data_IF_511662059254
#
_entry.id   IF_511662059254
#
_cell.length_a   1.000
_cell.length_b   1.000
_cell.length_c   1.000
_cell.angle_alpha   90.00
_cell.angle_beta   90.00
_cell.angle_gamma   90.00
#
_symmetry.space_group_name_H-M   'P 1'
#
loop_
_entity.id
_entity.type
_entity.pdbx_description
1 polymer ?
#
# COMPACT_ATOMS: atom_id res chain seq x y z
N UNK A 1 14.79 8.00 -29.37
CA UNK A 1 14.87 9.09 -28.45
C UNK A 1 14.42 8.46 -26.86
N UNK A 2 13.16 8.05 -26.83
CA UNK A 2 13.28 7.71 -25.27
C UNK A 2 13.60 6.33 -24.81
N UNK A 3 13.66 5.49 -25.81
CA UNK A 3 14.06 4.03 -25.43
C UNK A 3 15.63 4.09 -25.15
N UNK A 4 16.41 4.93 -25.87
CA UNK A 4 18.03 5.26 -25.16
C UNK A 4 18.21 5.55 -23.99
N UNK A 5 17.34 6.52 -23.57
CA UNK A 5 17.62 7.10 -22.24
C UNK A 5 16.51 6.18 -21.56
N UNK A 6 15.63 5.55 -21.19
CA UNK A 6 15.47 4.53 -20.45
C UNK A 6 16.52 3.23 -20.27
N UNK A 7 17.03 2.57 -21.51
CA UNK A 7 17.82 1.91 -21.62
C UNK A 7 19.57 2.52 -20.63
N UNK A 8 19.72 3.76 -20.69
CA UNK A 8 20.52 4.89 -19.85
C UNK A 8 20.45 4.94 -18.65
N UNK A 9 18.93 4.85 -17.87
CA UNK A 9 18.76 4.18 -16.45
C UNK A 9 19.52 3.25 -16.24
N UNK A 10 20.35 3.31 -15.24
CA UNK A 10 21.20 1.91 -14.73
C UNK A 10 20.61 1.52 -13.53
N UNK A 11 20.31 0.15 -13.76
CA UNK A 11 19.57 -0.74 -12.66
C UNK A 11 20.42 -0.57 -11.55
N UNK A 12 19.60 0.42 -10.54
CA UNK A 12 20.02 0.64 -9.19
C UNK A 12 20.51 -0.84 -8.40
N UNK A 13 21.90 -0.72 -8.43
CA UNK A 13 22.34 -1.84 -7.67
C UNK A 13 21.63 -1.92 -6.18
N UNK A 14 20.87 -3.05 -6.18
CA UNK A 14 20.29 -3.41 -4.73
C UNK A 14 21.45 -4.00 -4.26
N UNK A 15 22.62 -4.40 -4.55
CA UNK A 15 23.45 -5.73 -3.85
C UNK A 15 23.84 -5.32 -2.20
N UNK A 16 24.05 -3.85 -2.38
CA UNK A 16 24.74 -3.30 -1.18
C UNK A 16 23.29 -3.08 -0.47
N UNK A 17 22.41 -2.99 -0.69
CA UNK A 17 20.97 -2.56 0.25
C UNK A 17 20.54 -3.59 1.52
N UNK A 18 19.78 -3.49 2.17
CA UNK A 18 19.92 -4.09 2.91
C UNK A 18 17.69 -4.69 2.91
N UNK A 19 17.54 -5.98 2.57
CA UNK A 19 16.10 -6.36 2.01
C UNK A 19 15.94 -7.65 3.27
N UNK A 20 16.51 -7.66 4.29
CA UNK A 20 16.09 -8.77 5.00
C UNK A 20 14.54 -9.06 5.88
N UNK A 21 13.82 -8.03 5.92
CA UNK A 21 12.48 -7.59 6.27
C UNK A 21 11.86 -8.29 5.18
N UNK A 22 12.24 -8.01 3.57
CA UNK A 22 11.69 -8.40 2.55
C UNK A 22 12.06 -10.28 3.10
N UNK A 23 12.99 -10.64 2.71
CA UNK A 23 13.25 -12.10 2.77
C UNK A 23 12.79 -12.91 3.80
N UNK A 24 12.53 -12.32 5.15
CA UNK A 24 11.66 -13.09 6.13
C UNK A 24 10.39 -12.96 5.59
N UNK A 25 9.65 -12.35 4.93
CA UNK A 25 8.00 -12.10 4.39
C UNK A 25 7.63 -12.12 3.04
N UNK A 26 8.34 -13.45 2.43
CA UNK A 26 8.12 -13.56 0.92
C UNK A 26 6.53 -14.31 0.71
N UNK A 27 5.93 -14.52 1.67
CA UNK A 27 4.76 -15.07 1.50
C UNK A 27 3.35 -13.72 1.55
N UNK A 28 4.12 -12.91 1.94
CA UNK A 28 3.09 -11.29 1.71
C UNK A 28 3.23 -10.73 0.85
N UNK A 29 4.02 -10.67 -0.13
CA UNK A 29 4.67 -10.27 -1.41
C UNK A 29 3.78 -10.86 -2.69
N UNK A 30 2.69 -10.07 -3.65
CA UNK A 30 2.41 -10.36 -4.43
C UNK A 30 3.63 -10.82 -5.84
N UNK A 31 4.71 -10.15 -5.74
CA UNK A 31 5.64 -10.07 -6.99
C UNK A 31 7.07 -10.30 -5.93
N UNK A 32 7.83 -11.66 -6.42
CA UNK A 32 8.74 -11.65 -5.55
C UNK A 32 10.14 -10.79 -6.32
N UNK A 33 10.05 -10.51 -7.17
CA UNK A 33 11.09 -9.65 -8.08
C UNK A 33 11.00 -8.09 -8.00
N UNK A 34 9.63 -7.96 -7.19
CA UNK A 34 9.49 -6.49 -6.93
C UNK A 34 9.98 -6.33 -5.39
N UNK A 35 11.65 -6.00 -5.01
CA UNK A 35 11.78 -5.92 -3.73
C UNK A 35 11.65 -4.79 -2.99
N UNK A 36 11.26 -4.92 -1.48
CA UNK A 36 11.36 -3.62 -0.90
C UNK A 36 12.55 -3.52 0.55
N UNK A 37 13.18 -2.59 0.42
CA UNK A 37 14.22 -2.17 0.91
C UNK A 37 14.15 -1.53 2.16
N UNK A 38 14.86 -2.21 3.18
CA UNK A 38 14.64 -2.06 4.85
C UNK A 38 14.63 -0.60 5.11
N UNK A 39 15.46 0.33 4.18
CA UNK A 39 15.97 1.37 4.56
C UNK A 39 14.79 2.54 4.23
N UNK A 40 13.95 2.16 3.33
CA UNK A 40 12.73 2.92 3.02
C UNK A 40 11.23 2.35 2.98
N UNK A 41 11.39 1.12 4.00
CA UNK A 41 10.03 0.24 4.11
C UNK A 41 9.34 1.37 5.48
N UNK A 42 8.22 0.98 5.20
CA UNK A 42 6.95 1.61 6.02
C UNK A 42 6.63 0.63 7.17
N UNK A 43 6.86 1.23 8.90
CA UNK A 43 7.45 0.30 9.69
C UNK A 43 5.84 0.76 10.21
N UNK A 44 5.18 -0.88 10.62
CA UNK A 44 3.75 -0.37 11.39
C UNK A 44 4.07 -0.65 13.00
N UNK A 45 3.41 0.10 13.44
CA UNK A 45 3.13 0.30 15.23
C UNK A 45 2.96 -1.80 15.85
N UNK A 46 3.66 -2.08 16.54
CA UNK A 46 3.51 -3.38 16.85
C UNK A 46 2.34 -2.84 17.88
N UNK A 47 1.32 -3.98 17.51
CA UNK A 47 -0.05 -4.32 18.19
C UNK A 47 0.37 -5.74 18.57
N UNK A 48 -0.47 -6.10 19.63
CA UNK A 48 -0.70 -7.57 20.15
C UNK A 48 -1.31 -8.39 19.13
N UNK A 49 -0.39 -9.49 18.58
CA UNK A 49 -1.65 -10.61 17.39
C UNK A 49 -1.40 -10.26 16.03
N UNK A 50 -0.62 -9.01 15.79
CA UNK A 50 -1.14 -8.09 14.35
C UNK A 50 0.61 -7.91 14.26
N UNK A 51 1.31 -8.66 12.87
CA UNK A 51 2.54 -8.00 12.30
C UNK A 51 2.74 -6.88 11.67
N UNK A 52 4.16 -6.80 11.95
CA UNK A 52 4.32 -5.26 11.73
C UNK A 52 5.00 -4.41 10.45
N UNK A 53 4.97 -5.79 9.31
CA UNK A 53 5.25 -5.55 8.09
C UNK A 53 4.17 -5.28 7.38
N UNK A 54 4.71 -4.69 6.43
CA UNK A 54 3.84 -4.04 5.54
C UNK A 54 4.83 -3.82 3.93
N UNK A 55 4.45 -4.66 2.86
CA UNK A 55 5.26 -4.14 1.40
C UNK A 55 4.52 -2.57 0.85
N UNK A 56 5.31 -1.93 1.40
CA UNK A 56 5.52 -0.75 1.37
C UNK A 56 6.69 0.21 1.57
N UNK A 57 6.92 1.04 0.51
CA UNK A 57 8.17 1.95 0.87
C UNK A 57 7.50 3.55 0.76
N UNK A 58 8.66 4.36 1.16
CA UNK A 58 8.33 5.94 1.17
C UNK A 58 9.64 6.37 0.45
N UNK A 59 8.53 6.83 -0.81
CA UNK A 59 8.94 7.79 -1.82
C UNK A 59 9.56 8.95 -1.27
N UNK A 60 10.40 9.34 -1.50
CA UNK A 60 11.36 10.71 -1.04
C UNK A 60 12.20 11.51 -2.24
N UNK A 61 11.65 12.67 -2.27
CA UNK A 61 12.57 13.54 -3.98
C UNK A 61 12.42 14.81 -3.11
N UNK A 62 13.37 15.54 -3.87
CA UNK A 62 13.65 16.87 -3.71
C UNK A 62 12.40 17.38 -4.58
N UNK A 63 11.63 17.24 -5.42
CA UNK A 63 10.73 17.82 -5.75
C UNK A 63 9.35 17.44 -5.38
N UNK A 64 8.75 16.46 -4.64
CA UNK A 64 7.72 16.29 -3.99
C UNK A 64 7.70 17.47 -2.66
N UNK A 65 6.35 17.82 -3.34
CA UNK A 65 5.83 18.60 -1.85
C UNK A 65 5.46 17.70 -0.84
N UNK A 66 5.02 16.45 -0.75
CA UNK A 66 4.84 15.73 0.19
C UNK A 66 5.10 14.15 0.01
N UNK A 67 5.52 13.85 1.01
CA UNK A 67 5.69 12.27 0.72
C UNK A 67 5.03 11.62 0.26
N UNK A 68 5.72 10.37 -0.64
CA UNK A 68 4.21 9.26 -1.30
C UNK A 68 4.69 8.19 -0.36
N UNK A 69 3.64 7.17 -0.57
CA UNK A 69 4.21 5.45 -0.17
C UNK A 69 3.69 5.04 -1.43
N UNK A 70 4.49 4.25 -1.91
CA UNK A 70 4.36 3.37 -2.84
C UNK A 70 3.86 2.00 -2.53
N UNK A 71 3.20 1.28 -2.76
CA UNK A 71 3.00 -0.24 -1.98
C UNK A 71 2.03 -1.34 -3.05
N UNK A 72 2.22 -2.33 -3.04
CA UNK A 72 2.15 -3.12 -3.66
C UNK A 72 0.18 -3.29 -3.78
N UNK A 73 -0.52 -4.13 -4.64
CA UNK A 73 -1.83 -3.81 -4.11
C UNK A 73 -2.26 -4.43 -2.82
N UNK A 74 -2.21 -4.67 -2.12
CA UNK A 74 -2.38 -5.85 -0.61
C UNK A 74 -3.44 -6.90 -0.99
N UNK A 75 -2.71 -8.19 -0.47
CA UNK A 75 -3.26 -9.52 -0.14
C UNK A 75 -4.36 -9.75 0.53
N UNK A 76 -5.08 -10.89 0.76
CA UNK A 76 -5.97 -11.06 1.62
C UNK A 76 -5.62 -10.66 2.89
N UNK A 77 -4.52 -11.66 3.28
CA UNK A 77 -3.51 -11.58 4.42
C UNK A 77 -2.79 -10.20 4.79
N UNK A 78 -3.18 -9.12 3.90
CA UNK A 78 -2.22 -8.00 4.68
C UNK A 78 -3.05 -6.83 4.33
N UNK A 79 -4.32 -7.24 3.98
CA UNK A 79 -5.43 -5.96 4.32
C UNK A 79 -5.78 -5.32 5.44
N UNK A 80 -5.72 -5.74 6.56
CA UNK A 80 -5.15 -5.32 7.90
C UNK A 80 -4.26 -3.92 8.14
N UNK A 81 -3.02 -4.76 7.28
CA UNK A 81 -2.08 -3.80 7.65
C UNK A 81 -2.05 -2.89 6.89
N UNK A 82 -2.76 -2.88 5.35
CA UNK A 82 -2.42 -1.92 4.87
C UNK A 82 -3.39 -0.68 5.29
N UNK A 83 -4.75 -0.85 5.94
CA UNK A 83 -5.55 0.03 6.46
C UNK A 83 -5.21 0.52 8.36
N UNK A 84 -3.39 -0.17 8.57
CA UNK A 84 -3.09 0.50 9.79
C UNK A 84 -2.03 1.18 8.95
N UNK A 85 -1.62 0.84 7.97
CA UNK A 85 -0.28 1.73 6.86
C UNK A 85 -1.28 3.39 6.62
N UNK A 86 -2.12 3.04 6.53
CA UNK A 86 -3.31 4.46 6.02
C UNK A 86 -3.76 4.91 7.02
N UNK A 87 -3.71 4.67 8.70
CA UNK A 87 -4.29 5.55 9.61
C UNK A 87 -3.09 5.67 10.53
N UNK A 88 -2.02 5.22 10.19
CA UNK A 88 -0.29 5.83 11.01
C UNK A 88 -0.04 6.46 10.56
N UNK A 89 -0.04 6.33 9.10
CA UNK A 89 0.63 7.66 7.99
C UNK A 89 -0.45 8.59 7.74
N UNK A 90 -1.38 8.52 8.07
CA UNK A 90 -2.46 9.62 8.17
C UNK A 90 -2.95 10.19 6.95
N UNK A 91 -2.73 9.13 5.80
CA UNK A 91 -2.91 9.00 4.60
C UNK A 91 -4.28 9.95 4.29
N UNK A 92 -3.75 10.73 2.90
CA UNK A 92 -5.19 11.53 2.61
C UNK A 92 -5.64 11.33 1.62
N UNK A 93 -5.37 10.37 1.18
CA UNK A 93 -5.33 10.03 -0.89
C UNK A 93 -4.69 8.50 -0.76
N UNK A 94 -5.39 7.67 -1.38
CA UNK A 94 -5.17 6.65 -2.04
C UNK A 94 -5.30 6.98 -3.47
N UNK A 95 -4.56 6.53 -4.64
CA UNK A 95 -4.54 6.38 -6.16
C UNK A 95 -4.13 4.84 -6.50
N UNK A 96 -5.53 4.53 -6.70
CA UNK A 96 -5.10 3.22 -7.67
C UNK A 96 -4.93 3.11 -8.92
N UNK A 97 -3.59 2.55 -9.89
CA UNK A 97 -3.35 2.60 -10.79
C UNK A 97 -3.65 1.89 -11.80
N UNK A 98 -3.90 0.48 -11.14
CA UNK A 98 -4.37 -0.66 -12.03
C UNK A 98 -5.75 -0.93 -11.79
N UNK A 99 -6.18 -1.85 -13.03
CA UNK A 99 -7.62 -2.61 -12.56
C UNK A 99 -7.97 -3.28 -12.07
N UNK A 100 -8.71 -3.74 -11.30
CA UNK A 100 -8.93 -4.86 -9.62
C UNK A 100 -8.77 -6.19 -11.09
N UNK A 101 -9.16 -6.40 -12.28
CA UNK A 101 -8.88 -7.36 -13.18
C UNK A 101 -8.19 -6.63 -14.62
N UNK A 102 -7.34 -7.24 -14.78
CA UNK A 102 -6.65 -7.08 -16.24
C UNK A 102 -6.66 -8.19 -16.94
N UNK A 103 -7.03 -8.81 -18.32
CA UNK A 103 -6.69 -9.65 -19.09
C UNK A 103 -7.25 -10.98 -18.23
N UNK A 104 -8.37 -11.13 -17.39
CA UNK A 104 -8.61 -11.87 -16.82
C UNK A 104 -8.22 -12.25 -15.58
N UNK A 105 -6.85 -11.72 -15.44
CA UNK A 105 -6.74 -11.75 -13.90
C UNK A 105 -6.60 -11.03 -12.91
N UNK A 106 -7.25 -11.39 -11.67
CA UNK A 106 -7.15 -10.46 -10.22
C UNK A 106 -6.23 -9.82 -10.21
N UNK A 107 -5.93 -8.88 -10.78
CA UNK A 107 -4.51 -8.34 -10.47
C UNK A 107 -4.25 -7.12 -9.23
N UNK A 108 -5.94 -6.79 -8.75
CA UNK A 108 -5.48 -5.82 -7.41
C UNK A 108 -7.12 -6.19 -6.28
N UNK A 109 -6.94 -6.37 -5.49
CA UNK A 109 -7.74 -6.56 -4.72
C UNK A 109 -8.49 -4.83 -4.39
N UNK A 110 -9.84 -5.08 -4.14
CA UNK A 110 -10.65 -4.03 -4.26
C UNK A 110 -10.60 -3.39 -2.92
N UNK A 111 -9.97 -2.19 -2.60
CA UNK A 111 -9.42 -1.77 -1.57
C UNK A 111 -10.95 -0.98 -0.98
N UNK A 112 -11.65 -0.64 -1.27
CA UNK A 112 -13.29 -0.50 -1.20
C UNK A 112 -14.26 -1.04 -1.56
N UNK A 113 -15.53 -0.43 -1.04
CA UNK A 113 -16.53 -0.57 -0.90
C UNK A 113 -17.22 -0.05 -2.16
N UNK A 114 -17.74 -1.53 -3.35
CA UNK A 114 -18.81 -0.99 -4.15
C UNK A 114 -19.84 0.03 -4.34
N UNK A 115 -20.25 0.21 -2.77
CA UNK A 115 -21.06 0.99 -2.32
C UNK A 115 -20.87 2.45 -1.25
N UNK A 116 -21.17 3.00 -0.73
CA UNK A 116 -21.19 4.17 0.58
C UNK A 116 -20.85 2.99 1.58
N UNK A 117 -19.45 3.25 2.19
CA UNK A 117 -19.27 2.76 3.66
C UNK A 117 -18.54 1.42 3.69
N UNK A 118 -17.73 0.92 3.79
CA UNK A 118 -17.10 -0.46 4.29
C UNK A 118 -17.02 -0.51 5.55
N UNK A 119 -17.20 -1.58 6.18
CA UNK A 119 -16.92 -2.01 7.42
C UNK A 119 -15.70 -3.18 7.48
N UNK A 120 -14.45 -3.26 7.87
CA UNK A 120 -13.42 -4.01 8.22
C UNK A 120 -13.37 -4.52 9.36
N UNK A 121 -13.68 -5.99 9.28
CA UNK A 121 -13.56 -6.36 11.13
C UNK A 121 -12.33 -7.37 11.16
N UNK A 122 -11.14 -6.85 11.85
CA UNK A 122 -10.15 -7.71 12.08
C UNK A 122 -10.42 -7.63 14.08
N UNK A 123 -10.19 -8.51 14.71
CA UNK A 123 -10.42 -8.92 15.53
C UNK A 123 -8.84 -8.30 16.33
N UNK A 124 -8.70 -7.74 17.34
CA UNK A 124 -9.73 -6.92 18.63
C UNK A 124 -10.21 -5.46 18.35
N UNK A 125 -9.90 -4.94 16.38
CA UNK A 125 -10.78 -3.71 16.41
C UNK A 125 -11.31 -3.88 15.17
N UNK A 126 -12.22 -2.85 15.23
CA UNK A 126 -13.20 -2.74 14.19
C UNK A 126 -13.18 -0.88 13.63
N UNK A 127 -12.29 -1.43 12.23
CA UNK A 127 -12.49 0.06 11.05
C UNK A 127 -13.51 0.05 10.77
N UNK A 128 -14.14 1.16 10.87
CA UNK A 128 -15.42 1.41 9.92
C UNK A 128 -14.47 2.79 9.46
N UNK A 129 -14.60 2.62 7.93
CA UNK A 129 -14.04 3.14 6.38
C UNK A 129 -14.84 4.24 5.60
N UNK A 130 -15.11 5.24 5.98
CA UNK A 130 -16.12 6.18 5.15
C UNK A 130 -15.21 6.57 3.77
N UNK A 131 -15.15 6.03 2.53
CA UNK A 131 -14.68 6.58 1.08
C UNK A 131 -15.42 6.88 0.46
N UNK A 132 -15.64 8.39 0.37
CA UNK A 132 -16.35 8.76 -0.83
C UNK A 132 -15.86 8.92 -2.13
N UNK A 133 -16.51 7.78 -3.16
CA UNK A 133 -16.09 8.08 -4.39
C UNK A 133 -16.37 9.65 -5.15
N UNK A 134 -15.73 10.12 -5.41
CA UNK A 134 -16.03 11.65 -6.19
C UNK A 134 -16.29 11.14 -8.09
N UNK A 135 -17.41 10.91 -8.55
CA UNK A 135 -18.01 10.79 -9.73
C UNK A 135 -17.70 10.62 -10.85
N UNK A 136 -16.38 11.67 -10.93
CA UNK A 136 -15.79 12.28 -12.18
C UNK A 136 -14.40 11.21 -12.24
N UNK A 137 -13.77 10.56 -11.46
CA UNK A 137 -12.57 9.83 -11.70
C UNK A 137 -12.43 8.92 -10.81
N UNK A 138 -12.70 7.79 -11.56
CA UNK A 138 -12.18 6.09 -10.57
C UNK A 138 -11.22 5.70 -10.39
N UNK A 139 -10.54 6.62 -10.24
CA UNK A 139 -8.50 6.83 -10.16
C UNK A 139 -8.15 7.03 -8.51
N UNK A 140 -8.81 7.58 -7.83
CA UNK A 140 -8.71 8.22 -6.65
C UNK A 140 -9.37 8.15 -5.83
N UNK A 141 -9.13 8.11 -4.41
CA UNK A 141 -10.14 7.94 -3.28
C UNK A 141 -9.55 8.91 -2.41
N UNK A 142 -10.31 9.90 -1.84
CA UNK A 142 -10.43 10.97 -0.63
C UNK A 142 -10.63 10.44 0.27
N UNK A 143 -9.69 10.16 1.31
CA UNK A 143 -10.21 10.15 2.70
C UNK A 143 -10.84 10.87 3.61
N UNK A 144 -12.16 10.80 3.82
CA UNK A 144 -12.83 12.08 4.72
C UNK A 144 -12.51 11.81 6.03
N UNK A 145 -12.69 10.75 6.69
CA UNK A 145 -13.30 10.40 8.10
C UNK A 145 -13.01 8.82 7.54
N UNK A 146 -11.97 8.03 9.07
CA UNK A 146 -11.58 7.47 9.88
C UNK A 146 -12.17 7.04 11.32
N UNK A 147 -13.19 6.66 11.66
CA UNK A 147 -13.88 6.03 12.64
C UNK A 147 -12.89 4.82 13.61
N UNK A 148 -12.46 5.02 14.32
CA UNK A 148 -12.00 4.00 15.44
C UNK A 148 -13.04 3.40 16.46
N UNK A 149 -13.35 2.25 16.74
CA UNK A 149 -14.26 1.96 17.65
C UNK A 149 -13.11 1.22 18.53
N UNK A 150 -12.58 1.54 19.70
CA UNK A 150 -12.28 0.39 21.03
C UNK A 150 -14.02 0.14 21.71
N UNK A 151 -13.99 -1.31 21.80
CA UNK A 151 -14.71 -1.44 22.61
C UNK A 151 -13.95 -2.15 23.67
#
# INVERSE_FOLDING_TARGET
MFTEEYAGIRPVSCAHMSKVEFDAHMPLHRYKDIICLDKTKVNLTILPGNQTYIHGSFINSPGLKLPLIAMQSPLNESIIEFWRCVIQEKVLCIVKLCQTVENGNRNAFNIGPKKKGYNLTSNPFMLRIYLHLQSNVKKYRRIQQIHRHFR
#
